data_IF_450774233625
#
_entry.id   IF_450774233625
#
_cell.length_a   1.000
_cell.length_b   1.000
_cell.length_c   1.000
_cell.angle_alpha   90.00
_cell.angle_beta   90.00
_cell.angle_gamma   90.00
#
_symmetry.space_group_name_H-M   'P 1'
#
loop_
_entity.id
_entity.type
_entity.pdbx_description
1 polymer ?
#
# COMPACT_ATOMS: atom_id res chain seq x y z
N UNK A 1 2.82 15.96 -0.66
CA UNK A 1 2.53 16.78 -2.15
C UNK A 1 2.56 18.34 -1.50
N UNK A 2 3.56 18.92 -1.97
CA UNK A 2 3.77 20.27 -1.35
C UNK A 2 2.41 20.90 -2.39
N UNK A 3 1.30 21.23 -1.69
CA UNK A 3 0.02 22.03 -2.45
C UNK A 3 0.49 23.48 -2.57
N UNK A 4 1.08 23.77 -3.73
CA UNK A 4 1.57 25.38 -4.11
C UNK A 4 0.52 26.35 -3.83
N UNK A 5 0.15 27.38 -3.26
CA UNK A 5 -0.65 28.71 -3.88
C UNK A 5 -1.42 28.62 -4.96
N UNK A 6 -0.76 28.41 -6.32
CA UNK A 6 -0.93 28.26 -7.65
C UNK A 6 -2.38 27.41 -7.51
N UNK A 7 -2.29 26.02 -7.17
CA UNK A 7 -3.20 24.99 -6.99
C UNK A 7 -4.26 25.35 -6.51
N UNK A 8 -4.08 26.60 -4.80
CA UNK A 8 -5.13 26.67 -4.05
C UNK A 8 -5.68 27.63 -5.17
N UNK A 9 -5.29 28.97 -5.78
CA UNK A 9 -5.92 29.93 -6.85
C UNK A 9 -6.61 28.93 -7.62
N UNK A 10 -6.11 27.82 -8.58
CA UNK A 10 -6.52 27.70 -9.44
C UNK A 10 -7.78 26.60 -9.24
N UNK A 11 -7.90 25.96 -7.72
CA UNK A 11 -8.91 25.00 -7.66
C UNK A 11 -10.14 26.03 -7.11
N UNK A 12 -10.47 27.34 -6.45
CA UNK A 12 -11.11 27.89 -5.82
C UNK A 12 -12.24 28.71 -7.43
N UNK A 13 -11.42 28.66 -8.41
CA UNK A 13 -11.98 28.42 -9.40
C UNK A 13 -13.27 27.58 -10.19
N UNK A 14 -12.87 26.28 -9.85
CA UNK A 14 -13.88 25.32 -10.34
C UNK A 14 -15.16 25.03 -8.95
N UNK A 15 -16.11 25.09 -9.57
CA UNK A 15 -17.52 24.49 -8.89
C UNK A 15 -17.36 23.26 -7.76
N UNK A 16 -16.89 22.45 -8.76
CA UNK A 16 -16.88 21.10 -8.29
C UNK A 16 -15.26 20.58 -8.28
N UNK A 17 -14.87 20.22 -6.93
CA UNK A 17 -13.58 19.40 -6.74
C UNK A 17 -13.66 18.14 -6.63
N UNK A 18 -13.21 16.80 -7.18
CA UNK A 18 -13.05 15.41 -6.88
C UNK A 18 -11.68 15.33 -5.93
N UNK A 19 -12.23 14.99 -5.01
CA UNK A 19 -10.89 14.37 -3.70
C UNK A 19 -11.03 12.87 -3.89
N UNK A 20 -9.58 12.16 -3.87
CA UNK A 20 -9.75 11.06 -3.71
C UNK A 20 -9.51 10.17 -2.29
N UNK A 21 -9.76 10.83 -1.22
CA UNK A 21 -10.46 10.24 -0.25
C UNK A 21 -10.75 11.64 0.87
N UNK A 22 -11.16 10.99 1.86
CA UNK A 22 -12.03 12.05 2.59
C UNK A 22 -11.38 12.60 3.52
N UNK A 23 -10.09 12.48 4.10
CA UNK A 23 -9.10 12.53 4.38
C UNK A 23 -8.38 14.02 3.35
N UNK A 24 -8.10 13.36 2.03
CA UNK A 24 -7.86 14.61 1.07
C UNK A 24 -9.01 15.82 1.27
N UNK A 25 -10.11 15.20 0.99
CA UNK A 25 -11.90 16.58 1.45
C UNK A 25 -11.44 17.65 2.44
N UNK A 26 -11.14 16.39 3.86
CA UNK A 26 -11.24 17.61 5.17
C UNK A 26 -9.97 18.53 4.98
N UNK A 27 -8.56 18.24 4.77
CA UNK A 27 -7.79 19.15 4.68
C UNK A 27 -8.00 20.10 3.40
N UNK A 28 -8.66 20.14 2.68
CA UNK A 28 -9.30 21.32 1.78
C UNK A 28 -9.73 21.83 2.27
N UNK A 29 -11.16 21.32 2.95
CA UNK A 29 -12.41 22.26 3.91
C UNK A 29 -11.32 23.34 4.76
N UNK A 30 -9.99 22.44 5.83
CA UNK A 30 -9.30 23.35 6.54
C UNK A 30 -8.85 24.77 5.55
N UNK A 31 -8.47 24.81 4.43
CA UNK A 31 -7.91 25.37 3.59
C UNK A 31 -8.99 26.65 3.34
N UNK A 32 -10.11 26.77 3.44
CA UNK A 32 -11.14 27.47 3.26
C UNK A 32 -12.08 26.73 1.91
N UNK A 33 -11.81 25.93 1.52
CA UNK A 33 -12.90 25.05 0.53
C UNK A 33 -14.41 24.81 1.10
N UNK A 34 -15.93 24.76 0.90
CA UNK A 34 -16.45 24.28 1.15
C UNK A 34 -16.80 23.24 0.85
N UNK A 35 -17.62 22.25 1.68
CA UNK A 35 -17.90 21.07 1.80
C UNK A 35 -18.77 20.42 0.73
N UNK A 36 -19.93 21.29 0.07
CA UNK A 36 -20.80 21.03 -0.93
C UNK A 36 -20.09 20.91 -2.20
N UNK A 37 -18.78 21.80 -2.47
CA UNK A 37 -18.21 22.00 -3.46
C UNK A 37 -17.19 20.80 -3.70
N UNK A 38 -16.87 19.20 -2.82
CA UNK A 38 -16.31 18.84 -2.59
C UNK A 38 -16.67 17.28 -2.29
N UNK A 39 -16.72 16.58 -3.61
CA UNK A 39 -17.20 15.24 -3.68
C UNK A 39 -15.96 14.11 -3.63
N UNK A 40 -15.84 13.23 -2.97
CA UNK A 40 -15.00 11.85 -2.60
C UNK A 40 -15.06 11.35 -3.86
N UNK A 41 -14.04 10.46 -4.47
CA UNK A 41 -14.20 9.34 -5.39
C UNK A 41 -13.17 8.70 -5.24
N UNK A 42 -12.94 7.41 -4.79
CA UNK A 42 -11.87 6.52 -4.57
C UNK A 42 -11.02 6.11 -5.89
N UNK A 43 -9.87 5.92 -5.45
CA UNK A 43 -9.56 5.35 -6.87
C UNK A 43 -9.60 3.79 -6.63
N UNK A 44 -10.11 3.08 -7.83
CA UNK A 44 -10.26 1.95 -8.20
C UNK A 44 -9.45 1.01 -8.86
N UNK A 45 -9.43 -0.57 -8.88
CA UNK A 45 -8.74 -1.30 -10.00
C UNK A 45 -9.38 -2.39 -10.32
N UNK A 46 -9.19 -3.14 -11.40
CA UNK A 46 -10.41 -4.08 -11.59
C UNK A 46 -9.95 -5.75 -10.74
N UNK A 47 -11.33 -6.29 -10.49
CA UNK A 47 -11.36 -7.11 -9.29
C UNK A 47 -11.80 -8.40 -10.49
N UNK A 48 -12.59 -8.42 -11.71
CA UNK A 48 -13.26 -9.27 -12.70
C UNK A 48 -12.23 -10.12 -13.07
N UNK A 49 -10.96 -9.47 -12.99
CA UNK A 49 -9.75 -10.03 -14.15
C UNK A 49 -9.04 -11.03 -13.33
N UNK A 50 -8.98 -12.47 -14.20
CA UNK A 50 -8.20 -13.24 -13.63
C UNK A 50 -6.76 -13.03 -13.15
N UNK A 51 -6.49 -13.32 -11.82
CA UNK A 51 -4.60 -13.21 -11.73
C UNK A 51 -4.09 -13.73 -12.27
N UNK A 52 -3.37 -13.64 -13.01
CA UNK A 52 -2.10 -14.08 -13.90
C UNK A 52 -0.98 -14.09 -13.01
N UNK A 53 -0.40 -15.60 -12.69
CA UNK A 53 1.25 -15.29 -11.49
C UNK A 53 1.81 -16.72 -12.37
N UNK A 54 3.01 -15.92 -12.16
CA UNK A 54 4.35 -17.01 -12.51
C UNK A 54 3.95 -18.29 -11.02
N UNK A 55 4.29 -19.40 -11.51
CA UNK A 55 4.54 -20.86 -10.41
C UNK A 55 6.08 -20.35 -9.30
N UNK A 56 5.86 -20.41 -8.18
CA UNK A 56 6.39 -20.21 -7.37
C UNK A 56 8.13 -19.90 -7.26
N UNK A 57 8.43 -21.30 -8.07
CA UNK A 57 9.71 -21.10 -8.41
C UNK A 57 10.46 -20.26 -9.51
N UNK A 58 9.83 -20.17 -10.06
CA UNK A 58 9.89 -19.15 -11.52
C UNK A 58 10.16 -17.81 -10.54
N UNK A 59 8.92 -17.18 -9.88
CA UNK A 59 8.71 -15.71 -9.10
C UNK A 59 10.17 -15.71 -8.78
N UNK A 60 10.61 -16.51 -7.59
CA UNK A 60 11.82 -16.22 -6.98
C UNK A 60 13.08 -16.54 -7.34
N UNK A 61 13.30 -17.44 -8.63
CA UNK A 61 14.74 -17.48 -9.43
C UNK A 61 14.38 -15.82 -10.47
N UNK A 62 12.83 -15.43 -10.97
CA UNK A 62 13.38 -13.82 -11.58
C UNK A 62 13.87 -13.30 -10.50
N UNK A 63 13.38 -12.94 -9.52
CA UNK A 63 13.74 -11.58 -8.54
C UNK A 63 15.07 -12.28 -7.75
N UNK A 64 15.53 -13.27 -8.21
CA UNK A 64 16.81 -13.39 -7.82
C UNK A 64 16.84 -13.30 -5.84
N UNK A 65 16.09 -14.29 -5.32
CA UNK A 65 15.57 -14.50 -4.22
C UNK A 65 15.45 -15.91 -3.67
N UNK A 66 16.88 -16.53 -2.69
CA UNK A 66 16.79 -17.51 -2.25
C UNK A 66 15.17 -18.12 -1.50
N UNK A 67 14.35 -19.26 -2.50
CA UNK A 67 13.82 -20.10 -1.67
C UNK A 67 13.52 -20.82 -0.73
N UNK A 68 12.88 -20.64 0.44
CA UNK A 68 12.91 -21.95 1.46
C UNK A 68 11.79 -22.15 2.10
N UNK A 69 10.88 -23.06 1.62
CA UNK A 69 9.46 -23.50 2.60
C UNK A 69 9.16 -23.86 3.55
N UNK A 70 10.51 -23.04 4.44
CA UNK A 70 10.27 -23.37 6.10
C UNK A 70 10.43 -21.61 6.27
N UNK A 71 10.66 -20.73 5.50
CA UNK A 71 10.47 -19.49 5.80
C UNK A 71 9.62 -18.56 5.28
N UNK A 72 9.31 -17.49 6.20
CA UNK A 72 8.01 -16.61 6.20
C UNK A 72 8.50 -15.51 5.00
N UNK A 73 8.14 -14.53 4.12
CA UNK A 73 8.47 -13.64 3.44
C UNK A 73 7.56 -12.60 3.79
N UNK A 74 8.50 -11.54 3.96
CA UNK A 74 7.92 -9.96 3.85
C UNK A 74 8.46 -9.06 3.15
N UNK A 75 7.11 -8.42 2.70
CA UNK A 75 7.99 -7.44 1.50
C UNK A 75 7.13 -5.45 1.48
N UNK A 76 7.75 -5.26 0.83
CA UNK A 76 7.36 -3.65 0.80
C UNK A 76 7.83 -3.84 -1.02
N UNK A 77 6.73 -3.23 -2.02
CA UNK A 77 7.15 -2.48 -3.01
C UNK A 77 6.38 -1.28 -3.31
N UNK A 78 7.51 -0.55 -3.24
CA UNK A 78 7.67 0.74 -3.47
C UNK A 78 8.94 1.80 -4.42
N UNK A 79 8.21 2.85 -4.63
CA UNK A 79 9.50 3.48 -4.95
C UNK A 79 10.27 4.26 -4.11
N UNK A 80 11.44 3.95 -3.76
CA UNK A 80 12.68 3.98 -2.66
C UNK A 80 13.36 5.29 -3.16
N UNK A 81 11.85 6.51 -2.37
CA UNK A 81 12.28 7.78 -2.00
C UNK A 81 11.68 7.96 -0.43
N UNK A 82 12.12 8.94 0.21
CA UNK A 82 12.73 8.84 1.69
C UNK A 82 10.78 9.21 2.17
N UNK A 83 9.90 9.78 1.52
CA UNK A 83 8.67 9.63 1.75
C UNK A 83 7.84 8.36 1.80
N UNK A 84 7.98 7.14 1.05
CA UNK A 84 7.62 5.95 1.04
C UNK A 84 8.38 4.77 2.36
N UNK A 85 8.88 5.68 3.22
CA UNK A 85 9.75 5.41 4.45
C UNK A 85 10.91 3.82 4.24
N UNK A 86 10.73 3.53 3.44
CA UNK A 86 11.79 2.40 3.13
C UNK A 86 13.09 2.02 4.60
N UNK A 87 13.23 2.81 5.56
CA UNK A 87 14.54 2.98 6.14
C UNK A 87 13.03 2.26 7.57
N UNK A 88 12.21 2.73 7.91
CA UNK A 88 11.27 1.82 8.74
C UNK A 88 11.10 0.67 8.53
N UNK A 89 10.94 0.24 7.35
CA UNK A 89 10.76 -1.15 6.82
C UNK A 89 12.23 -1.81 6.93
N UNK A 90 13.62 -1.36 6.77
CA UNK A 90 14.76 -1.87 6.90
C UNK A 90 15.11 -2.11 8.55
N UNK A 91 14.47 -0.88 9.48
CA UNK A 91 14.58 -1.31 10.79
C UNK A 91 13.66 -2.28 11.23
N UNK A 92 12.37 -2.37 11.05
CA UNK A 92 11.86 -3.49 11.53
C UNK A 92 12.27 -4.63 10.72
N UNK A 93 12.50 -4.81 9.92
CA UNK A 93 13.37 -6.37 9.28
C UNK A 93 14.61 -6.50 9.99
N UNK A 94 15.52 -5.68 10.67
CA UNK A 94 16.75 -5.93 11.79
C UNK A 94 16.06 -6.14 13.37
N UNK A 95 15.32 -5.66 13.20
CA UNK A 95 14.61 -6.17 14.83
C UNK A 95 13.77 -7.56 14.93
N UNK A 96 13.40 -7.81 13.45
CA UNK A 96 12.85 -9.05 13.19
C UNK A 96 14.13 -9.89 13.21
N UNK A 97 14.81 -9.85 12.27
CA UNK A 97 15.68 -10.50 11.67
C UNK A 97 16.71 -11.07 13.41
N UNK A 98 17.29 -9.98 14.33
CA UNK A 98 18.04 -10.63 15.24
C UNK A 98 17.74 -11.28 16.25
N UNK A 99 16.09 -11.51 16.26
CA UNK A 99 15.69 -12.67 16.80
C UNK A 99 15.31 -14.41 16.22
N UNK A 100 15.06 -13.52 15.38
CA UNK A 100 14.19 -14.80 13.82
C UNK A 100 15.18 -15.24 13.06
N UNK A 101 15.28 -16.08 12.67
CA UNK A 101 15.83 -16.92 10.95
C UNK A 101 14.83 -17.43 9.87
N UNK A 102 13.74 -17.03 11.25
CA UNK A 102 12.46 -18.12 9.71
C UNK A 102 11.33 -17.12 8.74
N UNK A 103 12.47 -15.49 8.49
CA UNK A 103 11.32 -14.47 8.05
C UNK A 103 12.53 -13.79 7.74
N UNK A 104 12.40 -14.14 6.37
CA UNK A 104 13.33 -13.14 4.86
C UNK A 104 12.25 -11.80 4.51
N UNK A 105 12.93 -10.64 3.53
CA UNK A 105 12.28 -9.83 3.31
C UNK A 105 12.90 -9.17 1.88
N UNK A 106 11.72 -8.92 1.73
CA UNK A 106 11.79 -8.61 -0.03
C UNK A 106 11.59 -7.19 -0.49
N UNK A 107 12.48 -6.41 -0.99
CA UNK A 107 12.09 -4.89 -1.01
C UNK A 107 12.32 -5.11 -2.78
N UNK A 108 10.98 -4.58 -3.37
CA UNK A 108 10.75 -4.23 -4.99
C UNK A 108 10.49 -2.95 -4.84
N UNK A 109 11.46 -2.13 -6.01
CA UNK A 109 10.99 -1.66 -6.39
C UNK A 109 12.76 -0.33 -6.47
N UNK A 110 12.70 0.92 -7.18
CA UNK A 110 14.20 1.49 -7.00
C UNK A 110 14.20 2.90 -6.63
N UNK A 111 15.16 3.52 -6.43
CA UNK A 111 14.96 5.30 -6.21
C UNK A 111 15.91 5.75 -5.68
N UNK A 112 16.29 6.95 -5.10
CA UNK A 112 17.22 8.00 -4.56
C UNK A 112 17.69 7.16 -3.16
N UNK A 113 17.27 6.07 -2.71
CA UNK A 113 17.67 5.47 -1.71
C UNK A 113 18.28 4.06 -2.01
N UNK A 114 18.37 3.35 -2.65
CA UNK A 114 18.61 2.49 -3.09
C UNK A 114 19.94 2.37 -2.39
N UNK A 115 21.20 2.88 -2.51
CA UNK A 115 22.30 2.91 -2.08
C UNK A 115 22.55 3.06 -0.82
N UNK A 116 21.68 3.89 -0.02
CA UNK A 116 21.38 3.94 1.19
C UNK A 116 21.05 2.78 2.08
N UNK A 117 20.24 1.50 1.37
CA UNK A 117 19.43 0.74 1.62
C UNK A 117 20.61 -0.49 1.50
N UNK A 118 21.11 -0.47 0.56
CA UNK A 118 22.39 -1.33 0.24
C UNK A 118 23.13 -0.91 1.94
N UNK A 119 23.73 -0.19 1.93
CA UNK A 119 24.82 0.25 3.22
C UNK A 119 24.12 0.00 4.34
N UNK A 120 22.65 -0.25 4.59
CA UNK A 120 22.13 -0.45 5.71
C UNK A 120 22.29 -2.09 5.94
N UNK A 121 22.18 -2.47 4.85
CA UNK A 121 21.45 -3.99 4.21
C UNK A 121 23.30 -4.82 5.24
N UNK A 122 24.17 -4.18 4.30
CA UNK A 122 25.89 -4.58 4.91
C UNK A 122 26.00 -4.21 6.05
N UNK A 123 25.71 -3.02 6.49
CA UNK A 123 26.36 -2.52 7.64
C UNK A 123 25.62 -3.00 9.13
N UNK A 124 24.69 -3.85 8.60
CA UNK A 124 23.57 -5.11 10.12
C UNK A 124 23.69 -6.27 9.68
N UNK A 125 24.67 -6.57 8.64
CA UNK A 125 24.68 -8.02 8.06
C UNK A 125 23.75 -8.53 7.58
N UNK A 126 22.76 -8.08 7.14
CA UNK A 126 21.34 -8.59 6.27
C UNK A 126 21.50 -9.39 5.65
N UNK A 127 22.33 -9.50 4.93
CA UNK A 127 22.61 -9.58 3.15
C UNK A 127 22.11 -10.85 2.66
N UNK A 128 22.07 -11.89 3.36
CA UNK A 128 21.55 -13.38 3.63
C UNK A 128 19.87 -13.06 4.05
N UNK A 129 19.44 -12.18 4.42
CA UNK A 129 17.86 -11.90 4.98
C UNK A 129 17.01 -10.72 4.36
N UNK A 130 17.70 -9.81 4.08
CA UNK A 130 16.74 -8.63 3.44
C UNK A 130 17.37 -8.59 1.73
N UNK A 131 16.13 -8.61 1.05
CA UNK A 131 17.09 -9.00 -0.57
C UNK A 131 16.11 -7.99 -1.23
N UNK A 132 17.05 -7.02 -2.13
CA UNK A 132 16.82 -5.88 -2.86
C UNK A 132 16.62 -6.37 -4.26
N UNK A 133 15.31 -6.88 -4.96
CA UNK A 133 14.70 -7.18 -6.05
C UNK A 133 14.88 -6.41 -7.35
N UNK A 134 15.03 -5.12 -6.80
CA UNK A 134 14.96 -3.80 -8.10
C UNK A 134 13.16 -3.31 -8.64
N UNK A 135 13.34 -2.85 -9.53
CA UNK A 135 12.70 -2.56 -9.90
C UNK A 135 11.48 -3.43 -10.76
N UNK A 136 10.19 -4.03 -10.93
CA UNK A 136 9.47 -4.91 -11.32
C UNK A 136 8.18 -3.95 -11.94
N UNK A 137 7.95 -4.15 -13.49
CA UNK A 137 7.11 -3.41 -14.24
C UNK A 137 5.94 -4.30 -14.76
N UNK A 138 6.50 -6.10 -14.80
CA UNK A 138 5.87 -6.83 -15.10
C UNK A 138 4.62 -7.14 -14.13
N UNK A 139 3.29 -7.14 -14.86
CA UNK A 139 2.15 -7.49 -13.59
C UNK A 139 1.76 -8.62 -13.19
N UNK A 140 2.13 -9.88 -14.06
CA UNK A 140 1.98 -11.07 -13.95
C UNK A 140 3.28 -11.46 -12.43
N UNK A 141 4.49 -10.59 -12.95
CA UNK A 141 5.17 -10.71 -11.55
C UNK A 141 5.22 -10.04 -9.91
N UNK A 142 3.97 -8.81 -10.37
CA UNK A 142 3.65 -8.34 -9.40
C UNK A 142 2.33 -8.84 -8.64
N UNK A 143 1.32 -9.86 -9.49
CA UNK A 143 0.49 -10.83 -9.16
C UNK A 143 1.49 -11.81 -8.07
N UNK A 144 2.62 -12.11 -8.65
CA UNK A 144 3.21 -13.24 -8.05
C UNK A 144 3.77 -13.05 -7.08
N UNK A 145 4.37 -11.66 -6.67
CA UNK A 145 4.77 -11.32 -5.61
C UNK A 145 3.98 -11.06 -4.60
N UNK A 146 2.49 -10.57 -4.57
CA UNK A 146 1.69 -10.36 -3.63
C UNK A 146 1.13 -11.69 -3.52
N UNK A 147 1.11 -12.53 -4.24
CA UNK A 147 0.75 -14.42 -4.11
C UNK A 147 1.43 -14.89 -2.92
N UNK A 148 2.97 -14.39 -3.32
CA UNK A 148 3.87 -15.67 -2.35
C UNK A 148 4.82 -15.15 -1.33
N UNK A 149 4.17 -13.49 -1.00
CA UNK A 149 4.67 -12.71 -0.11
C UNK A 149 3.75 -13.13 1.52
N UNK A 150 4.11 -13.48 3.10
CA UNK A 150 3.37 -13.71 3.84
C UNK A 150 2.59 -12.62 4.30
N UNK A 151 3.63 -11.59 4.32
CA UNK A 151 2.69 -9.45 4.86
C UNK A 151 3.39 -9.05 3.67
N UNK A 152 2.24 -8.25 3.25
CA UNK A 152 2.71 -6.92 2.92
C UNK A 152 2.96 -5.72 3.37
N UNK A 153 4.08 -4.82 3.47
CA UNK A 153 3.94 -3.54 4.05
C UNK A 153 4.10 -2.60 3.60
N UNK A 154 3.31 -1.42 4.11
CA UNK A 154 3.27 0.24 3.19
C UNK A 154 3.90 0.89 4.44
N UNK A 155 4.87 1.35 4.18
CA UNK A 155 5.68 1.97 5.68
C UNK A 155 5.87 3.77 5.62
N UNK A 156 5.02 4.24 4.73
CA UNK A 156 5.33 5.50 4.02
C UNK A 156 4.48 6.64 5.11
N UNK A 157 5.50 8.07 4.82
CA UNK A 157 5.28 9.30 5.77
C UNK A 157 3.93 9.78 5.27
N UNK A 158 3.53 9.88 4.01
CA UNK A 158 2.38 10.52 3.55
C UNK A 158 2.07 9.20 2.19
N UNK A 159 0.78 9.50 2.18
CA UNK A 159 0.19 8.76 1.13
C UNK A 159 -1.17 9.49 0.66
N UNK A 160 -1.84 9.91 -0.67
CA UNK A 160 -2.97 9.71 -0.86
C UNK A 160 -3.94 8.67 -0.72
N UNK A 161 -3.90 7.76 -1.80
CA UNK A 161 -4.98 6.74 -2.03
C UNK A 161 -4.10 5.14 -2.92
N UNK A 162 -2.74 4.93 -2.24
CA UNK A 162 -2.10 4.16 -2.17
C UNK A 162 -2.40 2.68 -3.69
N UNK A 163 -2.33 2.43 -4.65
CA UNK A 163 -2.30 1.52 -5.36
C UNK A 163 -2.30 0.14 -5.20
N UNK A 164 -0.79 0.02 -4.14
CA UNK A 164 0.09 -1.05 -3.85
C UNK A 164 -0.99 -1.59 -2.98
N UNK A 165 -1.13 -1.16 -2.06
CA UNK A 165 -2.46 -1.76 -1.36
C UNK A 165 -3.89 -2.64 -1.75
N UNK A 166 -4.23 -2.06 -2.89
CA UNK A 166 -5.52 -2.37 -3.99
C UNK A 166 -4.47 -3.49 -4.30
N UNK A 167 -3.76 -3.69 -5.03
CA UNK A 167 -2.86 -4.29 -5.98
C UNK A 167 -2.43 -5.75 -4.86
N UNK A 168 -2.76 -5.62 -3.56
CA UNK A 168 -1.87 -6.73 -2.45
C UNK A 168 -3.36 -6.95 -1.72
N UNK A 169 -4.49 -6.22 -1.66
CA UNK A 169 -5.62 -6.98 -1.58
C UNK A 169 -6.27 -7.67 -2.55
N UNK A 170 -6.22 -7.54 -3.97
CA UNK A 170 -6.58 -8.38 -5.26
C UNK A 170 -6.27 -9.97 -4.67
N UNK A 171 -4.94 -9.86 -4.37
CA UNK A 171 -4.43 -11.10 -4.26
C UNK A 171 -4.56 -11.33 -3.16
N UNK A 172 -5.59 -10.89 -1.94
CA UNK A 172 -5.95 -11.52 -0.48
C UNK A 172 -4.08 -11.44 0.23
N UNK A 173 -3.78 -10.75 -0.27
CA UNK A 173 -2.22 -10.51 0.90
C UNK A 173 -2.84 -9.89 2.15
N UNK A 174 -2.38 -10.32 3.44
CA UNK A 174 -2.52 -9.58 5.01
C UNK A 174 -1.39 -8.52 4.45
N UNK A 175 -1.48 -7.03 4.77
CA UNK A 175 -1.13 -5.68 5.04
C UNK A 175 -1.09 -5.36 6.18
N UNK A 176 0.43 -4.89 6.44
CA UNK A 176 0.71 -3.91 7.62
C UNK A 176 0.74 -2.63 7.04
N UNK A 177 0.29 -1.74 7.09
CA UNK A 177 0.06 -0.09 6.61
C UNK A 177 0.64 0.82 7.98
N UNK A 178 1.14 1.99 7.51
CA UNK A 178 1.24 3.10 8.44
C UNK A 178 0.00 3.94 8.26
N UNK A 179 -0.32 4.40 9.22
CA UNK A 179 -1.80 5.13 9.54
C UNK A 179 -1.85 6.52 8.82
N UNK A 180 -1.36 7.12 7.69
CA UNK A 180 -1.15 8.10 7.36
C UNK A 180 -2.16 8.40 6.08
N UNK A 181 -2.72 9.74 5.69
CA UNK A 181 -3.60 9.82 4.35
C UNK A 181 -4.92 9.50 4.39
N UNK A 182 -5.14 8.55 3.16
CA UNK A 182 -5.98 7.62 2.82
C UNK A 182 -5.95 6.32 3.55
N UNK A 183 -5.05 5.86 3.78
CA UNK A 183 -4.92 4.46 4.35
C UNK A 183 -5.75 3.95 5.43
N UNK A 184 -6.03 4.62 6.45
CA UNK A 184 -7.83 4.52 7.52
C UNK A 184 -8.63 4.27 6.66
N UNK A 185 -8.65 4.74 5.30
CA UNK A 185 -9.83 4.56 4.80
C UNK A 185 -9.98 3.25 3.73
N UNK A 186 -9.19 2.49 3.57
CA UNK A 186 -8.55 1.26 3.33
C UNK A 186 -8.93 0.57 4.02
N UNK A 187 -8.06 0.53 5.27
CA UNK A 187 -7.65 -0.56 5.67
C UNK A 187 -8.81 -0.13 7.30
N UNK A 188 -9.79 -1.34 7.79
CA UNK A 188 -9.76 -1.43 8.97
C UNK A 188 -9.12 -2.27 9.97
N UNK A 189 -8.35 -1.17 11.06
CA UNK A 189 -7.05 -1.85 11.78
C UNK A 189 -7.97 -3.14 12.72
N UNK A 190 -7.04 -4.08 12.89
CA UNK A 190 -7.03 -5.47 13.44
C UNK A 190 -8.40 -6.49 13.02
N UNK A 191 -9.19 -6.08 11.52
CA UNK A 191 -10.00 -6.85 11.17
C UNK A 191 -9.57 -6.93 9.56
N UNK A 192 -8.76 -6.19 8.89
CA UNK A 192 -8.40 -6.45 7.76
C UNK A 192 -7.10 -5.74 7.66
N UNK A 193 -6.76 -5.99 8.43
CA UNK A 193 -4.88 -5.50 7.83
C UNK A 193 -4.83 -4.97 9.59
N UNK A 194 -3.36 -4.54 9.77
CA UNK A 194 -3.12 -3.97 10.96
C UNK A 194 -2.49 -2.27 10.09
N UNK A 195 -2.78 -1.36 11.20
CA UNK A 195 -2.34 -0.10 11.04
C UNK A 195 -1.69 0.49 12.13
N UNK A 196 -0.39 0.57 11.99
CA UNK A 196 0.90 1.57 13.01
C UNK A 196 0.81 2.78 12.34
N UNK A 197 1.66 3.24 13.97
CA UNK A 197 2.21 4.96 13.82
C UNK A 197 3.37 5.12 12.52
N UNK A 198 3.12 5.94 11.87
CA UNK A 198 3.86 6.49 10.92
C UNK A 198 5.55 6.74 11.23
N UNK A 199 6.56 6.01 10.99
CA UNK A 199 8.02 6.25 11.60
C UNK A 199 8.00 4.93 12.63
N UNK A 200 7.31 4.19 13.23
CA UNK A 200 6.57 3.22 14.07
C UNK A 200 7.44 1.52 13.94
N UNK A 201 8.93 1.72 13.89
CA UNK A 201 9.34 0.43 13.49
C UNK A 201 9.13 -0.73 14.35
N UNK A 202 9.10 -0.32 15.55
CA UNK A 202 8.65 -1.49 16.72
C UNK A 202 7.23 -2.04 16.58
N UNK A 203 6.34 -1.26 16.74
CA UNK A 203 5.05 -2.11 16.54
C UNK A 203 4.90 -2.08 14.87
N UNK A 204 5.28 -2.26 13.53
CA UNK A 204 5.35 -2.81 12.52
C UNK A 204 6.03 -3.85 12.78
N UNK A 205 7.29 -4.41 13.68
CA UNK A 205 7.46 -5.66 13.95
C UNK A 205 6.82 -5.95 14.51
N UNK A 206 6.02 -6.09 15.53
CA UNK A 206 5.48 -7.08 16.25
C UNK A 206 3.73 -7.18 15.71
N UNK A 207 3.15 -6.55 14.50
CA UNK A 207 2.03 -7.33 13.62
C UNK A 207 2.85 -7.69 12.76
N UNK A 208 3.60 -7.53 12.20
CA UNK A 208 4.50 -8.47 11.14
C UNK A 208 4.72 -10.08 12.13
N UNK A 209 5.34 -9.80 12.83
CA UNK A 209 5.32 -11.67 13.74
C UNK A 209 4.53 -12.17 14.03
N UNK A 210 3.24 -11.31 14.17
CA UNK A 210 2.05 -11.72 14.80
C UNK A 210 1.27 -12.22 13.47
N UNK A 211 1.31 -11.54 12.89
CA UNK A 211 0.80 -12.52 10.97
C UNK A 211 1.81 -13.44 10.72
N UNK A 212 2.75 -13.42 11.05
CA UNK A 212 3.74 -14.70 10.57
C UNK A 212 3.48 -15.67 11.59
N UNK A 213 3.31 -15.76 12.75
CA UNK A 213 2.82 -16.52 13.80
C UNK A 213 1.41 -17.17 13.81
N UNK A 214 0.36 -16.26 13.17
CA UNK A 214 -0.87 -16.46 13.21
C UNK A 214 -1.85 -16.61 11.87
N UNK A 215 -1.10 -18.44 10.90
CA UNK A 215 -1.76 -18.06 9.83
C UNK A 215 -3.37 -17.63 9.40
N UNK A 216 -4.37 -18.22 10.74
CA UNK A 216 -5.43 -18.03 10.84
C UNK A 216 -5.72 -16.45 10.46
N UNK A 217 -5.49 -15.78 11.23
CA UNK A 217 -5.72 -14.20 11.82
C UNK A 217 -4.98 -13.27 9.89
N UNK A 218 -3.84 -14.02 9.31
CA UNK A 218 -3.06 -13.28 8.68
C UNK A 218 -4.24 -13.75 7.27
N UNK A 219 -4.95 -14.94 6.98
CA UNK A 219 -5.41 -15.41 5.78
C UNK A 219 -6.80 -14.20 6.01
N UNK A 220 -7.85 -14.74 7.24
CA UNK A 220 -8.71 -13.49 7.40
C UNK A 220 -8.12 -12.32 6.97
N UNK A 221 -7.28 -11.38 7.47
CA UNK A 221 -7.35 -9.67 7.46
C UNK A 221 -6.64 -9.90 5.81
N UNK A 222 -5.85 -10.57 5.10
CA UNK A 222 -5.82 -10.80 3.43
C UNK A 222 -7.63 -10.85 3.06
N UNK A 223 -8.48 -12.01 3.47
CA UNK A 223 -9.76 -12.50 2.89
C UNK A 223 -10.50 -10.36 2.85
N UNK A 224 -10.52 -10.30 4.23
CA UNK A 224 -11.33 -9.37 4.47
C UNK A 224 -10.94 -8.10 3.36
N UNK A 225 -9.90 -7.95 3.39
CA UNK A 225 -9.45 -6.56 2.69
C UNK A 225 -9.76 -6.89 1.39
N UNK A 226 -9.57 -8.27 0.52
CA UNK A 226 -10.11 -8.07 -0.50
C UNK A 226 -11.47 -8.22 -0.76
N UNK A 227 -12.20 -8.75 0.14
CA UNK A 227 -13.62 -8.09 -0.27
C UNK A 227 -14.26 -6.59 0.03
N UNK A 228 -13.78 -6.13 0.89
CA UNK A 228 -13.71 -4.57 1.23
C UNK A 228 -12.98 -3.78 0.06
N UNK A 229 -11.97 -4.10 -0.68
CA UNK A 229 -11.35 -3.61 -1.90
C UNK A 229 -12.29 -3.59 -3.07
N UNK A 230 -12.93 -4.76 -3.10
CA UNK A 230 -13.79 -5.21 -4.43
C UNK A 230 -15.27 -4.52 -4.41
N UNK A 231 -15.53 -4.33 -3.12
CA UNK A 231 -16.97 -3.67 -3.48
C UNK A 231 -17.05 -1.77 -3.16
N UNK A 232 -15.88 -1.72 -2.28
CA UNK A 232 -15.67 0.07 -2.17
C UNK A 232 -14.72 0.95 -3.03
N UNK A 233 -13.66 -0.50 -3.44
CA UNK A 233 -12.58 0.23 -4.55
C UNK A 233 -12.23 0.04 -5.72
N UNK A 234 -13.39 -1.25 -6.24
CA UNK A 234 -13.27 -1.55 -7.26
C UNK A 234 -13.38 -0.10 -8.59
N UNK A 235 -12.82 -0.90 -10.03
CA UNK A 235 -13.08 0.37 -11.03
C UNK A 235 -14.30 0.63 -11.41
N UNK A 236 -15.31 -0.27 -10.91
CA UNK A 236 -16.79 -0.71 -11.01
C UNK A 236 -17.79 0.65 -9.94
N UNK A 237 -16.99 0.55 -9.08
CA UNK A 237 -17.16 1.42 -7.95
C UNK A 237 -17.57 2.59 -7.83
N UNK A 238 -15.75 3.03 -8.39
CA UNK A 238 -15.27 4.30 -8.99
C UNK A 238 -16.48 4.82 -10.05
N UNK A 239 -16.15 4.02 -10.96
CA UNK A 239 -17.74 4.33 -12.42
C UNK A 239 -19.25 5.06 -11.67
N UNK A 240 -19.15 4.00 -11.01
CA UNK A 240 -20.89 4.10 -10.31
C UNK A 240 -20.73 6.07 -9.51
N UNK A 241 -19.60 5.73 -8.65
CA UNK A 241 -19.69 7.08 -7.62
C UNK A 241 -19.03 8.55 -8.59
N UNK A 242 -18.89 8.18 -10.59
CA UNK A 242 -18.28 9.33 -10.66
C UNK A 242 -19.59 9.37 -11.86
N UNK A 243 -20.30 8.50 -12.24
CA UNK A 243 -21.85 8.72 -12.97
C UNK A 243 -22.98 9.22 -11.80
N UNK A 244 -22.89 9.09 -10.61
CA UNK A 244 -23.42 9.74 -9.63
C UNK A 244 -23.33 10.82 -9.68
N UNK A 245 -22.27 11.83 -9.14
CA UNK A 245 -21.76 12.63 -9.46
C UNK A 245 -22.19 13.86 -10.25
N UNK A 246 -21.63 13.23 -11.60
CA UNK A 246 -22.23 13.81 -12.68
C UNK A 246 -23.41 13.89 -12.88
N UNK A 247 -24.48 13.09 -12.77
CA UNK A 247 -25.64 13.01 -13.05
C UNK A 247 -26.42 14.78 -11.48
N UNK A 248 -25.67 14.64 -10.83
CA UNK A 248 -25.91 15.53 -9.21
C UNK A 248 -25.74 16.89 -10.50
N UNK A 249 -24.77 17.28 -10.84
CA UNK A 249 -23.91 18.47 -11.45
C UNK A 249 -24.59 18.49 -12.40
N UNK A 250 -25.33 17.52 -13.37
CA UNK A 250 -26.35 18.23 -14.63
C UNK A 250 -26.97 18.69 -13.61
N UNK A 251 -28.07 18.50 -13.05
CA UNK A 251 -29.22 18.56 -12.70
C UNK A 251 -29.23 20.11 -11.89
N UNK A 252 -28.24 20.03 -11.13
CA UNK A 252 -27.79 21.68 -10.83
C UNK A 252 -27.98 22.78 -11.69
N UNK A 253 -27.07 22.27 -12.57
CA UNK A 253 -26.82 23.26 -13.79
C UNK A 253 -28.20 23.51 -15.13
N UNK A 254 -28.93 22.65 -14.77
CA UNK A 254 -30.40 22.62 -16.23
C UNK A 254 -31.16 23.47 -14.96
N UNK A 255 -31.08 23.68 -13.67
CA UNK A 255 -32.27 24.54 -13.30
C UNK A 255 -31.59 26.34 -13.37
#
# INVERSE_FOLDING_TARGET
MIYTPINAFALRRYKHILAVTKAFKYMLMLRGFKEERIDVIYNGIDFSQELQTYDMYTFFKNINVPHDLNKKYVGIAARLFAVKGVNVFLDMAKIIADKREDIDFIILGNGEMWQQCQDFIKGNKLENRVYMAGQVTDPVMMNSYYKYIDVNTLTSYSESFPYALLEGARCKCATVATAVGGIPEMIIDGESGCLVQSGDSKALAECVEMLCDKDDIRIRYGVNFYERAKENFSSQAMANTHKKIYEKIIKENVK
#
